data_IF_705506841605
#
_entry.id   IF_705506841605
#
_cell.length_a   1.000
_cell.length_b   1.000
_cell.length_c   1.000
_cell.angle_alpha   90.00
_cell.angle_beta   90.00
_cell.angle_gamma   90.00
#
_symmetry.space_group_name_H-M   'P 1'
#
loop_
_entity.id
_entity.type
_entity.pdbx_description
1 polymer ?
#
# COMPACT_ATOMS: atom_id res chain seq x y z
N UNK A 1 20.19 5.93 -4.59
CA UNK A 1 18.74 5.76 -3.77
C UNK A 1 18.15 6.05 -4.99
N UNK A 2 17.96 6.47 -6.00
CA UNK A 2 17.22 6.58 -7.15
C UNK A 2 17.37 5.48 -7.62
N UNK A 3 18.45 4.93 -7.77
CA UNK A 3 18.72 3.87 -8.74
C UNK A 3 17.67 2.16 -8.50
N UNK A 4 17.03 2.24 -7.48
CA UNK A 4 16.56 1.11 -7.31
C UNK A 4 14.52 1.47 -7.40
N UNK A 5 14.50 2.40 -8.21
CA UNK A 5 13.10 2.88 -8.37
C UNK A 5 12.99 2.38 -9.79
N UNK A 6 11.91 1.12 -9.74
CA UNK A 6 11.50 1.42 -11.75
C UNK A 6 11.46 2.51 -12.23
N UNK A 7 12.25 2.58 -12.99
CA UNK A 7 12.42 3.59 -14.54
C UNK A 7 10.72 3.84 -15.31
N UNK A 8 10.16 2.62 -15.17
CA UNK A 8 9.04 3.07 -15.80
C UNK A 8 7.53 3.59 -14.64
N UNK A 9 7.77 4.36 -13.80
CA UNK A 9 7.26 4.95 -12.85
C UNK A 9 6.80 6.45 -13.21
N UNK A 10 7.76 6.59 -14.37
CA UNK A 10 7.46 7.94 -14.94
C UNK A 10 8.11 9.45 -14.11
N UNK A 11 7.22 10.45 -13.88
CA UNK A 11 7.96 11.46 -13.12
C UNK A 11 7.56 11.54 -12.10
N UNK A 12 8.42 11.63 -10.33
CA UNK A 12 7.77 11.91 -9.53
C UNK A 12 8.83 12.42 -8.83
N UNK A 13 8.42 13.35 -7.67
CA UNK A 13 8.86 14.05 -6.53
C UNK A 13 9.23 13.43 -6.02
N UNK A 14 11.00 13.89 -6.33
CA UNK A 14 11.94 13.08 -5.16
C UNK A 14 12.17 13.01 -3.64
N UNK A 15 11.15 14.00 -3.30
CA UNK A 15 11.20 14.22 -2.14
C UNK A 15 9.43 13.35 -1.53
N UNK A 16 8.73 12.37 -2.33
CA UNK A 16 7.99 11.99 -1.85
C UNK A 16 8.48 10.41 -2.14
N UNK A 17 8.94 10.26 -2.99
CA UNK A 17 10.01 8.94 -2.79
C UNK A 17 11.05 8.71 -1.51
N UNK A 18 11.27 9.73 -1.51
CA UNK A 18 12.47 9.44 -0.24
C UNK A 18 11.40 9.04 1.04
N UNK A 19 10.30 9.87 1.60
CA UNK A 19 9.57 9.66 1.98
C UNK A 19 9.19 8.48 1.91
N UNK A 20 8.65 7.92 1.26
CA UNK A 20 8.13 6.44 0.56
C UNK A 20 8.52 5.71 0.74
N UNK A 21 9.76 5.76 0.78
CA UNK A 21 11.09 4.49 1.24
C UNK A 21 11.39 4.59 2.65
N UNK A 22 11.79 5.17 3.13
CA UNK A 22 12.12 5.50 5.05
C UNK A 22 10.50 4.69 5.71
N UNK A 23 9.42 5.37 4.62
CA UNK A 23 8.43 4.21 5.65
C UNK A 23 8.27 2.82 5.26
N UNK A 24 8.75 2.29 3.92
CA UNK A 24 9.05 1.24 3.41
C UNK A 24 9.88 0.49 4.37
N UNK A 25 11.38 0.90 4.76
CA UNK A 25 12.23 0.66 5.61
C UNK A 25 11.77 0.33 6.84
N UNK A 26 10.66 1.47 7.46
CA UNK A 26 10.33 1.25 8.99
C UNK A 26 9.60 0.12 9.26
N UNK A 27 8.47 -0.12 8.00
CA UNK A 27 7.78 -1.23 7.82
C UNK A 27 8.28 -2.57 7.39
N UNK A 28 9.76 -2.71 7.63
CA UNK A 28 10.81 -3.77 6.86
C UNK A 28 11.37 -4.19 8.28
N UNK A 29 11.63 -3.34 8.66
CA UNK A 29 12.15 -3.58 10.44
C UNK A 29 12.31 -4.79 10.72
N UNK A 30 13.73 -5.77 11.64
CA UNK A 30 13.59 -7.01 11.71
C UNK A 30 12.77 -7.21 12.99
N UNK A 31 12.69 -5.87 14.11
CA UNK A 31 11.91 -5.99 15.28
C UNK A 31 10.36 -5.70 15.13
N UNK A 32 9.68 -6.03 15.00
CA UNK A 32 8.19 -6.09 14.94
C UNK A 32 7.68 -4.77 16.69
N UNK A 33 8.05 -4.68 17.22
CA UNK A 33 7.78 -3.44 17.90
C UNK A 33 8.17 -2.05 17.34
N UNK A 34 9.59 -2.01 16.21
CA UNK A 34 9.99 -0.84 16.14
C UNK A 34 9.34 -0.51 14.70
N UNK A 35 8.23 -1.25 13.81
CA UNK A 35 7.53 -1.50 12.74
C UNK A 35 6.52 -0.05 12.93
N UNK A 36 6.16 0.70 12.11
CA UNK A 36 4.59 1.35 12.37
C UNK A 36 3.53 0.80 12.80
N UNK A 37 2.45 0.97 13.36
CA UNK A 37 1.21 0.77 13.08
C UNK A 37 0.56 1.10 12.00
N UNK A 38 -0.70 0.32 11.69
CA UNK A 38 -1.28 0.68 10.05
C UNK A 38 -1.64 1.79 9.99
N UNK A 39 -2.27 2.22 11.44
CA UNK A 39 -2.68 3.53 11.44
C UNK A 39 -1.45 4.74 10.88
N UNK A 40 -0.47 4.51 11.16
CA UNK A 40 0.89 5.51 11.10
C UNK A 40 1.25 5.18 9.63
N UNK A 41 1.18 4.18 8.91
CA UNK A 41 1.45 4.01 7.44
C UNK A 41 0.32 4.76 6.95
N UNK A 42 -1.27 4.11 7.17
CA UNK A 42 -1.74 4.80 6.04
C UNK A 42 -1.74 6.36 5.88
N UNK A 43 -1.63 7.57 7.67
CA UNK A 43 -1.25 8.46 7.17
C UNK A 43 -0.29 9.03 6.86
N UNK A 44 0.71 8.64 6.70
CA UNK A 44 2.01 9.15 5.87
C UNK A 44 2.07 8.51 4.34
N UNK A 45 1.31 7.53 3.81
CA UNK A 45 0.90 8.01 2.70
C UNK A 45 -0.15 8.29 2.20
N UNK A 46 -0.91 9.06 2.58
CA UNK A 46 -1.90 9.88 2.90
C UNK A 46 -1.41 11.08 2.68
N UNK A 47 -0.24 11.21 3.23
CA UNK A 47 0.38 12.83 3.01
C UNK A 47 1.42 13.12 1.91
N UNK A 48 1.88 11.66 1.58
CA UNK A 48 2.93 11.78 0.17
C UNK A 48 2.02 11.73 -0.71
N UNK A 49 0.88 11.52 -0.91
CA UNK A 49 -0.15 11.25 -1.89
C UNK A 49 -0.15 13.02 -2.04
N UNK A 50 -0.71 13.10 -0.62
CA UNK A 50 -1.47 14.66 -1.04
C UNK A 50 0.03 15.83 -1.83
N UNK A 51 0.75 15.58 -1.36
CA UNK A 51 2.61 16.42 -2.04
C UNK A 51 2.86 15.60 -3.76
N UNK A 52 1.98 14.85 -4.20
CA UNK A 52 2.67 14.69 -5.71
C UNK A 52 1.70 15.49 -6.62
N UNK A 53 2.17 15.85 -7.21
CA UNK A 53 1.38 16.76 -8.46
C UNK A 53 0.61 16.05 -9.20
N UNK A 54 -0.65 16.34 -9.51
CA UNK A 54 -1.94 15.89 -10.07
C UNK A 54 -1.99 14.17 -10.81
N UNK A 55 -2.24 13.39 -9.65
CA UNK A 55 -2.83 12.05 -9.59
C UNK A 55 -3.88 12.33 -8.26
N UNK A 56 -4.68 12.57 -8.45
CA UNK A 56 -5.96 12.63 -7.18
C UNK A 56 -6.54 11.34 -7.53
N UNK A 57 -6.26 10.18 -7.05
CA UNK A 57 -6.78 9.32 -7.22
C UNK A 57 -8.03 9.61 -5.50
N UNK A 58 -9.42 9.75 -5.70
CA UNK A 58 -10.30 10.48 -4.88
C UNK A 58 -10.25 9.91 -3.44
N UNK A 59 -9.51 10.02 -2.77
CA UNK A 59 -9.32 9.17 -1.52
C UNK A 59 -10.37 9.36 -0.53
N UNK A 60 -11.28 10.34 -0.56
CA UNK A 60 -12.16 10.52 0.75
C UNK A 60 -13.26 9.06 0.40
N UNK A 61 -13.08 8.48 -0.57
CA UNK A 61 -13.96 7.42 -0.55
C UNK A 61 -13.85 5.64 0.45
N UNK A 62 -12.23 5.85 0.23
CA UNK A 62 -11.75 4.93 0.88
C UNK A 62 -12.40 4.76 2.64
N UNK A 63 -13.26 4.23 2.50
CA UNK A 63 -14.16 3.75 3.93
C UNK A 63 -13.69 2.13 4.22
N UNK A 64 -12.61 2.58 5.45
CA UNK A 64 -12.22 1.08 6.03
C UNK A 64 -12.92 0.91 6.91
N UNK A 65 -14.04 -0.21 6.47
CA UNK A 65 -14.58 -0.64 7.58
C UNK A 65 -13.99 -1.75 8.79
N UNK A 66 -13.70 -2.01 8.99
CA UNK A 66 -13.59 -2.72 10.47
C UNK A 66 -14.27 -3.90 10.66
N UNK A 67 -13.56 -5.01 9.55
CA UNK A 67 -14.00 -6.22 9.55
C UNK A 67 -13.05 -7.37 9.71
N UNK A 68 -13.36 -8.13 10.15
CA UNK A 68 -12.09 -9.55 10.39
C UNK A 68 -11.34 -10.04 8.93
N UNK A 69 -11.90 -9.46 7.78
CA UNK A 69 -11.86 -10.34 6.14
C UNK A 69 -11.26 -9.01 5.63
N UNK A 70 -9.43 -9.19 5.11
CA UNK A 70 -9.19 -8.37 4.11
C UNK A 70 -10.19 -8.45 3.04
N UNK A 71 -10.87 -6.99 3.08
CA UNK A 71 -11.37 -6.90 1.14
C UNK A 71 -11.49 -5.73 1.33
N UNK A 72 -10.65 -4.72 0.40
CA UNK A 72 -10.44 -3.56 -0.11
C UNK A 72 -12.01 -3.64 -1.10
N UNK A 73 -12.63 -2.57 -0.94
CA UNK A 73 -13.62 -1.88 -1.75
C UNK A 73 -13.29 -0.98 -2.44
N UNK A 74 -12.80 -1.15 -3.65
CA UNK A 74 -12.46 0.70 -4.31
C UNK A 74 -13.82 0.26 -5.21
N UNK A 75 -14.56 1.76 -4.70
CA UNK A 75 -15.83 2.26 -5.38
C UNK A 75 -15.57 3.07 -6.81
N UNK A 76 -14.62 2.48 -7.73
CA UNK A 76 -14.70 3.33 -8.75
C UNK A 76 -14.43 2.03 -10.02
N UNK A 77 -15.57 1.68 -11.07
CA UNK A 77 -15.49 0.68 -12.10
C UNK A 77 -14.41 0.89 -13.17
N UNK A 78 -13.60 2.08 -13.09
CA UNK A 78 -13.05 1.71 -14.87
C UNK A 78 -11.15 1.53 -14.06
N UNK A 79 -10.89 1.03 -12.51
CA UNK A 79 -9.83 0.80 -12.41
C UNK A 79 -10.10 -0.71 -11.58
N UNK A 80 -11.06 -1.19 -11.64
CA UNK A 80 -11.51 -2.45 -11.16
C UNK A 80 -11.13 -3.67 -12.18
N UNK A 81 -11.30 -3.07 -13.80
CA UNK A 81 -11.25 -3.80 -14.93
C UNK A 81 -9.83 -4.12 -14.73
N UNK A 82 -8.61 -3.42 -14.32
CA UNK A 82 -7.57 -3.57 -14.32
C UNK A 82 -7.15 -4.27 -13.39
N UNK A 83 -7.29 -5.03 -12.57
CA UNK A 83 -7.08 -5.82 -11.30
C UNK A 83 -8.37 -7.27 -11.17
N UNK A 84 -9.29 -7.53 -12.33
CA UNK A 84 -9.71 -8.53 -12.49
C UNK A 84 -8.65 -9.67 -13.64
N UNK A 85 -7.92 -9.31 -13.81
CA UNK A 85 -7.14 -9.77 -14.67
C UNK A 85 -5.67 -11.06 -13.61
N UNK A 86 -6.19 -10.76 -12.74
CA UNK A 86 -5.33 -11.59 -11.94
C UNK A 86 -6.18 -12.66 -11.03
N UNK A 87 -6.73 -13.83 -12.21
CA UNK A 87 -7.50 -14.82 -11.38
C UNK A 87 -7.06 -15.34 -9.56
N UNK A 88 -7.47 -14.74 -8.70
CA UNK A 88 -7.09 -15.12 -7.33
C UNK A 88 -8.38 -16.48 -7.06
N UNK A 89 -8.33 -17.76 -7.24
CA UNK A 89 -8.93 -18.93 -6.73
C UNK A 89 -7.88 -19.38 -5.63
N UNK A 90 -8.10 -18.65 -4.47
CA UNK A 90 -7.24 -19.35 -3.25
C UNK A 90 -8.21 -20.32 -2.69
N UNK A 91 -8.15 -21.23 -2.63
CA UNK A 91 -8.78 -22.57 -1.83
C UNK A 91 -8.24 -22.80 -1.08
N UNK A 92 -9.09 -21.86 0.37
CA UNK A 92 -8.92 -21.82 1.91
C UNK A 92 -8.85 -23.49 2.31
N UNK A 93 -7.96 -24.24 2.17
CA UNK A 93 -7.43 -25.37 2.50
C UNK A 93 -5.92 -26.05 2.86
N UNK A 94 -5.29 -25.07 3.39
CA UNK A 94 -4.33 -25.36 4.53
C UNK A 94 -3.59 -24.29 5.48
N UNK A 95 -3.91 -24.34 6.70
CA UNK A 95 -3.45 -23.66 7.72
C UNK A 95 -1.52 -24.00 7.89
N UNK A 96 -0.89 -24.11 7.32
CA UNK A 96 0.78 -23.87 7.78
C UNK A 96 0.45 -22.40 8.99
N UNK A 97 0.67 -23.28 10.17
CA UNK A 97 1.41 -21.96 10.94
C UNK A 97 2.36 -21.69 10.88
N UNK A 98 2.87 -20.32 10.08
CA UNK A 98 3.53 -19.40 10.54
C UNK A 98 3.85 -18.96 11.59
N UNK A 99 5.20 -19.17 12.09
CA UNK A 99 5.53 -18.26 13.09
C UNK A 99 6.18 -16.69 13.17
N UNK A 100 5.84 -15.43 13.34
CA UNK A 100 6.26 -14.95 13.58
C UNK A 100 7.64 -14.68 13.47
N UNK A 101 8.55 -13.81 12.58
CA UNK A 101 9.55 -13.65 12.75
C UNK A 101 10.35 -12.72 14.01
#
# INVERSE_FOLDING_TARGET
MFSIIDSRMGSYPSKCVERFVALALKCCHDKPEDRPSMLDVVRELKNIIQKMPETKPDLSKLTFTESSSSSLVLANEEYFASLNMLGSNLVIGVTTSIKPR
#
